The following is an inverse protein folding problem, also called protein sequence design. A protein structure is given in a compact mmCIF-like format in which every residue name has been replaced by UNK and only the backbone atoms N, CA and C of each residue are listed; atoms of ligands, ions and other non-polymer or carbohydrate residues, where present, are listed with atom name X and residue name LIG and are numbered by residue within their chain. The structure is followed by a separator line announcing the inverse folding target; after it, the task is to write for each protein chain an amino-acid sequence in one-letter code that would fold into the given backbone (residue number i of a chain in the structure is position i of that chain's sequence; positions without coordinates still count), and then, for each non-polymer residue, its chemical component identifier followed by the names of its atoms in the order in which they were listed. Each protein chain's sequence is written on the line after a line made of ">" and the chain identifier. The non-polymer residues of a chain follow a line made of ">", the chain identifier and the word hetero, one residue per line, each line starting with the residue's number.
data_IF_497207330440
#
_entry.id   IF_497207330440
#
_cell.length_a   1.000
_cell.length_b   1.000
_cell.length_c   1.000
_cell.angle_alpha   90.00
_cell.angle_beta   90.00
_cell.angle_gamma   90.00
#
_symmetry.space_group_name_H-M   'P 1'
#
loop_
_entity.id
_entity.type
_entity.pdbx_description
1 polymer ?
#
# COMPACT_ATOMS: atom_id res chain seq x y z
N UNK A 1 -5.09 6.47 -12.17
CA UNK A 1 -4.11 7.01 -11.37
C UNK A 1 -2.39 7.40 -11.93
N UNK A 2 -2.40 6.50 -12.81
CA UNK A 2 -0.92 6.92 -13.48
C UNK A 2 0.38 6.69 -12.59
N UNK A 3 0.37 6.22 -11.19
CA UNK A 3 0.71 5.52 -10.15
C UNK A 3 2.26 5.00 -10.84
N UNK A 4 3.37 4.41 -9.56
CA UNK A 4 4.14 3.77 -9.91
C UNK A 4 4.19 2.07 -9.72
N UNK A 5 4.85 1.21 -10.42
CA UNK A 5 4.46 -0.12 -10.04
C UNK A 5 4.77 -0.38 -8.49
N UNK A 6 6.21 0.08 -8.14
CA UNK A 6 6.06 0.19 -6.87
C UNK A 6 4.76 0.83 -5.62
N UNK A 7 4.08 1.50 -5.67
CA UNK A 7 3.20 2.51 -4.59
C UNK A 7 1.91 1.27 -5.52
N UNK A 8 1.81 1.42 -6.19
CA UNK A 8 0.39 0.36 -7.01
C UNK A 8 0.37 -1.18 -6.41
N UNK A 9 1.32 -1.47 -6.04
CA UNK A 9 1.66 -2.87 -6.52
C UNK A 9 2.07 -3.30 -3.99
N UNK A 10 2.42 -2.32 -3.30
CA UNK A 10 2.12 -1.93 -2.29
C UNK A 10 0.61 -1.74 -1.64
N UNK A 11 -0.28 -0.75 -2.84
CA UNK A 11 -1.92 -0.24 -2.08
C UNK A 11 -2.31 -1.39 -2.09
N UNK A 12 -2.38 -2.86 -3.30
CA UNK A 12 -3.12 -3.30 -3.28
C UNK A 12 -2.73 -4.65 -2.45
N UNK A 13 -1.37 -4.72 -1.83
CA UNK A 13 -0.47 -5.77 -0.94
C UNK A 13 -1.31 -5.64 0.58
N UNK A 14 -1.26 -4.05 0.68
CA UNK A 14 -1.79 -3.63 1.65
C UNK A 14 -3.18 -3.74 2.43
N UNK A 15 -3.71 -4.03 1.33
CA UNK A 15 -5.17 -5.10 1.39
C UNK A 15 -5.31 -5.84 2.31
N UNK A 16 -4.34 -7.02 2.40
CA UNK A 16 -4.04 -8.36 3.22
C UNK A 16 -2.89 -7.63 3.89
N UNK A 17 -1.78 -7.44 4.04
CA UNK A 17 -0.86 -7.13 4.50
C UNK A 17 -0.87 -5.84 5.53
N UNK A 18 -0.01 -5.80 7.02
CA UNK A 18 -0.02 -4.63 7.74
C UNK A 18 1.32 -4.55 7.25
N UNK A 19 1.50 -2.81 8.20
CA UNK A 19 2.18 -1.55 8.06
C UNK A 19 3.49 -2.77 7.94
N UNK A 20 3.67 -3.46 9.26
CA UNK A 20 5.27 -4.09 9.51
C UNK A 20 5.36 -5.20 8.24
N UNK A 21 4.46 -5.65 7.51
CA UNK A 21 4.67 -7.14 6.58
C UNK A 21 4.52 -6.07 5.30
N UNK A 22 3.76 -4.78 4.76
CA UNK A 22 4.38 -4.29 3.46
C UNK A 22 5.19 -3.12 3.75
N UNK A 23 6.21 -3.20 4.56
CA UNK A 23 7.65 -2.36 4.94
C UNK A 23 8.58 -3.47 4.43
N UNK A 24 8.63 -5.08 5.45
CA UNK A 24 9.06 -5.77 4.62
C UNK A 24 9.55 -6.45 3.05
N UNK A 25 7.97 -6.56 2.54
CA UNK A 25 7.73 -6.60 0.81
C UNK A 25 7.92 -5.29 0.26
N UNK A 26 8.99 -3.92 0.47
CA UNK A 26 8.98 -3.14 0.06
C UNK A 26 10.31 -3.03 0.37
N UNK A 27 11.12 -3.64 0.86
CA UNK A 27 12.64 -3.32 1.94
C UNK A 27 13.59 -2.58 0.99
N UNK A 28 13.69 -3.63 -0.60
CA UNK A 28 14.51 -3.19 -1.43
C UNK A 28 14.12 -2.45 -2.14
N UNK A 29 12.80 -1.94 -2.63
CA UNK A 29 12.56 -0.80 -3.61
C UNK A 29 12.55 0.44 -2.55
N UNK A 30 12.46 0.13 -1.35
CA UNK A 30 12.82 1.48 -0.29
C UNK A 30 13.61 2.29 -0.44
N UNK A 31 14.59 1.56 -0.91
CA UNK A 31 16.20 2.54 -1.55
C UNK A 31 16.30 3.48 -2.32
N UNK A 32 15.20 3.02 -3.96
CA UNK A 32 15.29 3.67 -4.76
C UNK A 32 13.90 4.81 -4.95
N UNK A 33 12.99 4.18 -4.02
CA UNK A 33 11.72 4.94 -3.93
C UNK A 33 11.90 7.03 -3.80
N UNK A 34 10.83 7.22 -4.15
CA UNK A 34 10.86 9.02 -3.89
C UNK A 34 9.98 9.05 -2.41
N UNK A 35 10.09 10.71 -2.09
CA UNK A 35 9.63 10.84 -0.85
C UNK A 35 7.60 10.63 -1.17
N UNK A 36 7.42 10.95 -2.15
CA UNK A 36 5.89 10.70 -2.58
C UNK A 36 5.24 9.31 -2.51
N UNK A 37 6.35 8.55 -3.14
CA UNK A 37 6.10 6.87 -3.09
C UNK A 37 5.98 6.30 -2.08
N UNK A 38 7.12 6.83 -0.98
CA UNK A 38 7.00 6.23 0.51
C UNK A 38 6.25 6.72 1.28
N UNK A 39 5.94 8.34 1.05
CA UNK A 39 4.53 8.52 2.06
C UNK A 39 3.04 7.61 1.38
N UNK A 40 3.29 7.67 0.28
CA UNK A 40 1.79 6.40 -0.49
C UNK A 40 1.82 5.08 0.19
N UNK A 41 3.20 4.40 0.33
CA UNK A 41 3.53 3.18 0.82
C UNK A 41 2.99 3.27 2.14
N UNK A 42 3.58 4.17 3.05
CA UNK A 42 3.32 4.49 4.68
C UNK A 42 1.84 4.40 4.93
N UNK A 43 1.17 5.39 3.88
CA UNK A 43 -0.73 5.99 4.41
C UNK A 43 -1.16 4.55 3.62
N UNK A 44 -0.72 4.09 2.96
CA UNK A 44 -1.58 2.43 2.38
C UNK A 44 -1.44 1.49 3.70
N UNK A 45 -0.38 1.17 4.19
CA UNK A 45 -0.19 0.42 5.78
C UNK A 45 -0.86 1.07 6.81
N UNK A 46 -0.93 1.96 6.75
CA UNK A 46 -1.88 2.42 7.97
C UNK A 46 -3.39 2.74 7.68
N UNK A 47 -3.97 2.91 6.85
CA UNK A 47 -5.38 3.22 5.73
C UNK A 47 -6.06 1.85 5.68
N UNK A 48 -5.23 1.09 6.12
CA UNK A 48 -6.06 -0.46 5.41
C UNK A 48 -6.05 -1.59 6.78
N UNK A 49 -6.67 -2.58 6.85
CA UNK A 49 -6.52 -3.18 7.77
C UNK A 49 -5.92 -4.72 7.23
N UNK A 50 -4.99 -5.52 8.17
CA UNK A 50 -4.59 -6.51 7.68
C UNK A 50 -5.18 -7.93 8.17
N UNK A 51 -5.16 -8.72 7.25
CA UNK A 51 -5.42 -9.57 7.33
C UNK A 51 -6.29 -10.55 9.06
N UNK A 52 -4.91 -10.21 9.64
CA UNK A 52 -5.06 -10.66 11.14
C UNK A 52 -6.18 -10.05 11.85
N UNK A 53 -6.22 -8.40 11.48
CA UNK A 53 -7.41 -7.45 12.16
C UNK A 53 -8.77 -8.08 11.53
N UNK A 54 -8.90 -8.48 10.35
CA UNK A 54 -10.08 -8.51 9.88
C UNK A 54 -10.68 -10.07 10.31
N UNK A 55 -9.90 -11.09 10.81
CA UNK A 55 -10.27 -12.03 11.45
C UNK A 55 -10.86 -11.60 13.04
N UNK A 56 -10.32 -10.60 13.95
CA UNK A 56 -10.81 -10.08 15.02
C UNK A 56 -11.58 -9.66 14.62
N UNK A 57 -11.94 -8.60 13.84
CA UNK A 57 -13.31 -7.73 13.75
C UNK A 57 -14.56 -8.82 13.59
N UNK A 58 -14.47 -9.71 12.73
CA UNK A 58 -15.31 -10.74 12.35
C UNK A 58 -15.74 -11.39 13.97
N UNK A 59 -14.43 -11.71 14.95
CA UNK A 59 -14.46 -12.44 15.98
C UNK A 59 -15.59 -11.35 17.06
N UNK A 60 -15.33 -10.49 16.51
CA UNK A 60 -16.16 -9.36 17.58
C UNK A 60 -17.46 -8.98 17.41
N UNK A 61 -17.59 -9.58 15.97
CA UNK A 61 -19.11 -9.90 15.36
C UNK A 61 -19.45 -8.54 14.54
N UNK A 62 -18.84 -8.05 13.61
CA UNK A 62 -18.67 -7.22 12.60
C UNK A 62 -18.63 -7.78 10.94
N UNK A 63 -19.65 -7.17 10.43
CA UNK A 63 -19.70 -7.54 9.08
C UNK A 63 -18.34 -8.04 8.00
N UNK A 64 -18.39 -9.11 7.50
CA UNK A 64 -16.99 -9.19 6.53
C UNK A 64 -17.25 -8.81 5.35
N UNK A 65 -18.90 -8.36 4.77
CA UNK A 65 -18.46 -7.94 3.35
C UNK A 65 -18.63 -6.14 3.96
N UNK A 66 -19.15 -5.64 4.82
CA UNK A 66 -18.54 -4.12 4.89
C UNK A 66 -17.05 -4.01 5.27
N UNK A 67 -16.70 -4.65 6.12
CA UNK A 67 -15.24 -4.97 6.35
C UNK A 67 -14.19 -4.88 5.12
N UNK A 68 -14.00 -6.05 4.19
CA UNK A 68 -13.80 -6.36 2.99
C UNK A 68 -14.28 -5.36 1.61
N UNK A 69 -15.44 -4.70 1.91
CA UNK A 69 -15.87 -3.56 0.83
C UNK A 69 -15.15 -2.05 1.80
N UNK A 70 -14.71 -1.55 2.84
CA UNK A 70 -14.37 -0.55 2.88
C UNK A 70 -12.64 -0.75 2.86
N UNK A 71 -12.41 -2.15 3.02
CA UNK A 71 -10.62 -1.97 2.53
C UNK A 71 -10.10 -1.81 1.65
N UNK A 72 -11.28 -2.38 0.39
CA UNK A 72 -11.13 -1.99 -0.95
C UNK A 72 -11.40 -1.14 -1.46
N UNK A 73 -12.26 0.01 -0.86
CA UNK A 73 -12.21 0.92 -1.30
C UNK A 73 -11.21 1.77 -0.77
N UNK A 74 -10.60 1.57 0.49
CA UNK A 74 -8.97 2.51 0.59
C UNK A 74 -7.91 2.67 -0.30
N UNK A 75 -7.62 1.47 -0.93
CA UNK A 75 -6.91 1.35 -1.35
C UNK A 75 -6.86 2.20 -2.73
N UNK A 76 -7.66 3.01 -3.43
CA UNK A 76 -7.60 3.75 -4.66
C UNK A 76 -7.75 5.06 -3.67
N UNK A 77 -8.54 5.12 -2.53
CA UNK A 77 -8.46 6.75 -1.86
C UNK A 77 -7.19 7.00 -0.69
N UNK A 78 -6.71 6.01 -0.47
CA UNK A 78 -5.32 6.18 0.20
C UNK A 78 -4.40 6.84 -1.09
N UNK A 79 -3.86 6.27 -2.37
CA UNK A 79 -3.41 6.75 -3.44
C UNK A 79 -4.16 8.06 -3.64
N UNK A 80 -5.11 8.45 -3.83
CA UNK A 80 -5.01 9.89 -3.97
C UNK A 80 -5.04 10.91 -2.94
N UNK A 81 -5.83 10.59 -1.78
CA UNK A 81 -5.03 11.38 -0.98
C UNK A 81 -3.47 11.48 -0.23
N UNK A 82 -2.50 10.57 -0.93
CA UNK A 82 -1.72 10.98 -0.24
C UNK A 82 -0.56 11.73 -1.18
N UNK A 83 -1.31 11.48 -2.78
CA UNK A 83 -0.94 12.37 -3.86
C UNK A 83 -1.30 13.66 -3.56
N UNK A 84 -2.59 13.98 -3.05
CA UNK A 84 -3.15 15.18 -2.78
C UNK A 84 -2.02 15.63 -1.50
N UNK A 85 -1.90 15.11 -0.62
CA UNK A 85 -1.06 15.61 1.02
C UNK A 85 0.59 16.04 0.09
N UNK A 86 1.04 14.87 -0.19
CA UNK A 86 2.46 14.45 -0.96
C UNK A 86 2.81 14.44 -2.49
N UNK A 87 2.99 15.44 -3.06
CA UNK A 87 2.34 15.28 -4.69
C UNK A 87 4.15 14.91 -5.38
N UNK A 88 3.88 14.61 -6.30
CA UNK A 88 5.14 13.63 -7.06
C UNK A 88 5.66 14.37 -7.55
N UNK A 89 6.93 15.67 -7.30
CA UNK A 89 7.61 16.31 -7.55
C UNK A 89 9.27 15.50 -8.15
N UNK A 90 9.66 14.29 -8.02
CA UNK A 90 10.72 13.47 -8.62
C UNK A 90 10.31 12.49 -9.71
N UNK A 91 11.49 12.67 -10.50
CA UNK A 91 11.56 11.20 -11.23
C UNK A 91 11.17 9.88 -10.64
N UNK A 92 10.52 9.21 -10.21
CA UNK A 92 10.27 8.25 -10.12
C UNK A 92 10.94 7.02 -10.48
N UNK A 93 12.06 6.44 -10.21
CA UNK A 93 12.85 4.81 -10.59
C UNK A 93 12.39 3.71 -11.47
N UNK A 94 11.20 3.26 -10.50
CA UNK A 94 10.37 2.52 -10.44
C UNK A 94 8.86 2.46 -11.13
N UNK A 95 8.82 3.33 -12.15
CA UNK A 95 7.60 3.34 -13.55
C UNK A 95 7.07 2.48 -13.92
N UNK A 96 7.94 1.65 -14.69
CA UNK A 96 7.51 -0.17 -14.87
C UNK A 96 7.79 -1.30 -14.36
N UNK A 97 6.86 -2.03 -14.26
CA UNK A 97 7.08 -3.43 -13.32
C UNK A 97 8.75 -4.51 -13.81
N UNK A 98 9.37 -3.92 -14.50
CA UNK A 98 10.52 -4.89 -15.34
C UNK A 98 11.67 -3.91 -14.34
N UNK A 99 11.35 -2.85 -14.04
CA UNK A 99 12.44 -1.88 -12.89
C UNK A 99 11.95 -2.22 -11.30
N UNK A 100 11.03 -3.13 -11.16
CA UNK A 100 10.89 -3.38 -9.60
C UNK A 100 11.75 -4.90 -9.36
N UNK A 101 12.50 -4.77 -8.27
CA UNK A 101 13.00 -5.41 -7.96
C UNK A 101 12.59 -6.22 -6.59
N UNK A 102 12.13 -7.78 -7.02
CA UNK A 102 11.22 -8.20 -5.82
C UNK A 102 12.76 -8.75 -4.27
N UNK A 103 12.23 -9.41 -3.32
CA UNK A 103 13.20 -9.76 -2.27
C UNK A 103 13.94 -10.84 -3.07
N UNK A 104 15.07 -11.07 -2.96
CA UNK A 104 15.50 -12.50 -3.19
C UNK A 104 15.33 -13.56 -2.51
N UNK A 105 14.48 -14.48 -2.92
CA UNK A 105 14.00 -15.72 -2.79
C UNK A 105 14.51 -16.87 -1.21
#
# INVERSE_FOLDING_TARGET
>A
MGTTAAESLNAAASIFLGPTEAAVMMRQSLRSMTESEIMATMTAGFAMISGSLFALYIAFGACPSHLLASNLMSAPAVLAVSKIVQPEVQRSKQKHIKDFQFPPS
#
